data_IF_019195948513
#
_entry.id   IF_019195948513
#
_cell.length_a   1.000
_cell.length_b   1.000
_cell.length_c   1.000
_cell.angle_alpha   90.00
_cell.angle_beta   90.00
_cell.angle_gamma   90.00
#
_symmetry.space_group_name_H-M   'P 1'
#
loop_
_entity.id
_entity.type
_entity.pdbx_description
1 polymer ?
#
# COMPACT_ATOMS: atom_id res chain seq x y z
N UNK A 1 -54.60 52.78 40.26
CA UNK A 1 -53.24 52.65 40.35
C UNK A 1 -52.81 51.26 40.68
N UNK A 2 -52.34 50.32 39.63
CA UNK A 2 -52.03 49.18 40.08
C UNK A 2 -50.25 49.36 40.62
N UNK A 3 -49.94 48.29 40.66
CA UNK A 3 -50.27 46.59 41.17
C UNK A 3 -49.89 45.94 42.49
N UNK A 4 -50.70 44.77 42.99
CA UNK A 4 -50.29 43.41 41.92
C UNK A 4 -48.87 42.71 42.70
N UNK A 5 -48.51 42.18 43.68
CA UNK A 5 -47.56 41.41 44.52
C UNK A 5 -48.05 39.70 44.17
N UNK A 6 -47.03 39.49 43.09
CA UNK A 6 -46.92 37.69 43.23
C UNK A 6 -45.92 37.06 43.16
N UNK A 7 -44.85 36.31 43.45
CA UNK A 7 -43.86 35.61 43.36
C UNK A 7 -43.91 34.12 43.45
N UNK A 8 -43.80 33.38 42.20
CA UNK A 8 -43.93 32.21 41.69
C UNK A 8 -43.03 31.39 43.03
N UNK A 9 -43.73 30.23 43.19
CA UNK A 9 -42.74 28.54 43.88
C UNK A 9 -43.62 27.56 43.82
N UNK A 10 -43.12 26.85 42.50
CA UNK A 10 -43.42 25.25 42.81
C UNK A 10 -45.23 25.01 42.29
N UNK A 11 -44.86 24.09 41.36
CA UNK A 11 -45.04 22.81 40.90
C UNK A 11 -44.91 21.93 39.56
N UNK A 12 -44.14 21.03 40.12
CA UNK A 12 -43.59 19.49 38.86
C UNK A 12 -44.14 19.88 37.26
N UNK A 13 -43.19 19.24 36.58
CA UNK A 13 -43.36 18.00 35.53
C UNK A 13 -42.25 17.15 35.37
N UNK A 14 -42.41 15.79 35.45
CA UNK A 14 -41.04 14.59 34.94
C UNK A 14 -40.73 15.18 33.17
N UNK A 15 -39.54 15.05 33.27
CA UNK A 15 -38.80 13.84 32.24
C UNK A 15 -37.35 13.70 32.13
N UNK A 16 -37.37 12.03 32.32
CA UNK A 16 -36.49 10.95 32.59
C UNK A 16 -35.36 11.42 31.51
N UNK A 17 -34.09 11.97 32.05
CA UNK A 17 -32.52 11.96 30.56
C UNK A 17 -32.19 9.96 31.14
N UNK A 18 -32.54 9.30 30.05
CA UNK A 18 -31.93 7.85 29.32
C UNK A 18 -30.61 8.61 29.23
N UNK A 19 -29.51 8.00 30.04
CA UNK A 19 -27.82 7.90 29.55
C UNK A 19 -27.71 7.26 27.80
N UNK A 20 -27.46 8.30 27.24
CA UNK A 20 -26.81 8.02 26.06
C UNK A 20 -25.46 6.78 26.04
N UNK A 21 -26.52 5.59 25.36
CA UNK A 21 -25.20 4.37 25.20
C UNK A 21 -24.34 5.03 24.31
N UNK A 22 -22.95 4.69 24.64
CA UNK A 22 -21.78 5.44 23.68
C UNK A 22 -21.95 3.97 22.65
N UNK A 23 -21.99 4.41 20.97
CA UNK A 23 -21.69 3.63 20.18
C UNK A 23 -20.12 2.97 20.26
N UNK A 24 -20.47 1.46 21.15
CA UNK A 24 -18.98 0.79 20.84
C UNK A 24 -19.41 0.27 19.22
N UNK A 25 -17.95 0.73 18.66
CA UNK A 25 -18.05 0.10 17.49
C UNK A 25 -18.08 -1.67 17.20
N UNK A 26 -18.84 -2.23 16.95
CA UNK A 26 -19.44 -3.71 16.47
C UNK A 26 -17.58 -4.00 15.63
N UNK A 27 -17.17 -5.06 15.71
CA UNK A 27 -16.07 -5.51 14.51
C UNK A 27 -17.20 -6.55 13.80
N UNK A 28 -16.54 -5.93 12.94
CA UNK A 28 -17.31 -6.88 11.31
C UNK A 28 -16.57 -7.95 11.55
N UNK A 29 -17.50 -8.84 11.28
CA UNK A 29 -17.50 -10.56 11.63
C UNK A 29 -16.42 -11.00 10.29
N UNK A 30 -16.03 -10.18 9.66
CA UNK A 30 -15.48 -10.61 8.19
C UNK A 30 -13.67 -10.49 8.67
N UNK A 31 -13.46 -9.52 9.45
CA UNK A 31 -12.16 -8.67 9.42
C UNK A 31 -11.60 -9.84 10.83
N UNK A 32 -12.31 -10.13 11.52
CA UNK A 32 -11.87 -11.07 12.69
C UNK A 32 -11.57 -12.41 11.75
N UNK A 33 -13.04 -13.39 10.89
CA UNK A 33 -12.16 -13.85 10.43
C UNK A 33 -11.23 -14.19 9.30
N UNK A 34 -10.90 -13.11 8.88
CA UNK A 34 -9.70 -12.87 7.72
C UNK A 34 -8.34 -13.21 8.59
N UNK A 35 -8.45 -12.57 10.00
CA UNK A 35 -6.71 -12.42 11.09
C UNK A 35 -7.17 -14.10 11.50
N UNK A 36 -8.58 -14.69 11.78
CA UNK A 36 -8.08 -16.38 12.15
C UNK A 36 -7.38 -17.16 11.31
N UNK A 37 -7.85 -16.90 10.10
CA UNK A 37 -7.43 -17.41 8.70
C UNK A 37 -6.11 -17.36 8.68
N UNK A 38 -5.34 -16.26 8.68
CA UNK A 38 -3.64 -15.63 8.69
C UNK A 38 -3.38 -16.33 9.88
N UNK A 39 -3.81 -16.33 10.90
CA UNK A 39 -3.23 -17.09 12.25
C UNK A 39 -2.78 -18.39 11.69
N UNK A 40 -4.29 -19.34 11.77
CA UNK A 40 -4.36 -20.79 11.00
C UNK A 40 -3.17 -20.92 9.84
N UNK A 41 -2.57 -20.43 8.88
CA UNK A 41 -1.83 -20.27 7.96
C UNK A 41 -0.65 -20.48 8.86
N UNK A 42 -0.32 -19.47 9.04
CA UNK A 42 1.01 -18.93 9.81
C UNK A 42 1.55 -20.19 10.60
N UNK A 43 0.32 -20.73 11.87
CA UNK A 43 0.29 -22.19 12.95
C UNK A 43 0.57 -23.26 11.98
N UNK A 44 0.45 -23.36 10.56
CA UNK A 44 0.64 -24.60 10.16
C UNK A 44 1.94 -24.58 9.59
N UNK A 45 2.42 -23.10 8.94
CA UNK A 45 4.17 -23.35 8.17
C UNK A 45 4.55 -23.66 9.16
N UNK A 46 4.75 -22.62 10.32
CA UNK A 46 5.53 -23.20 11.66
C UNK A 46 5.81 -24.73 12.02
N UNK A 47 4.34 -25.09 11.98
CA UNK A 47 4.73 -26.79 12.62
C UNK A 47 5.24 -27.65 11.54
N UNK A 48 5.15 -27.19 9.82
CA UNK A 48 6.14 -27.76 9.03
C UNK A 48 7.60 -27.43 9.06
N UNK A 49 8.10 -26.44 9.54
CA UNK A 49 9.34 -26.41 10.03
C UNK A 49 9.85 -24.83 8.91
N UNK A 50 8.57 -23.94 8.36
CA UNK A 50 9.18 -22.72 7.44
C UNK A 50 8.83 -21.21 8.96
N UNK A 51 9.54 -20.31 8.04
CA UNK A 51 9.27 -19.28 8.57
C UNK A 51 8.08 -18.12 7.83
N UNK A 52 6.91 -18.41 8.65
CA UNK A 52 5.62 -17.64 8.12
C UNK A 52 6.31 -15.86 7.96
N UNK A 53 5.64 -15.45 7.07
CA UNK A 53 5.39 -13.97 6.74
C UNK A 53 4.01 -13.44 7.44
N UNK A 54 4.56 -12.43 8.11
CA UNK A 54 3.41 -11.79 8.34
C UNK A 54 2.27 -11.80 7.63
N UNK A 55 2.07 -11.14 6.05
CA UNK A 55 1.31 -11.55 4.86
C UNK A 55 1.61 -12.00 3.61
N UNK A 56 0.80 -12.89 3.22
CA UNK A 56 0.90 -13.14 1.94
C UNK A 56 1.55 -12.31 0.85
N UNK A 57 2.17 -12.68 0.06
CA UNK A 57 2.23 -11.25 -1.10
C UNK A 57 2.61 -12.42 -2.53
N UNK A 58 1.90 -11.26 -3.62
CA UNK A 58 2.31 -12.22 -5.31
C UNK A 58 3.22 -10.60 -5.77
N UNK A 59 3.44 -11.90 -6.52
CA UNK A 59 4.67 -11.19 -7.20
C UNK A 59 4.11 -11.06 -8.88
N UNK A 60 3.71 -9.78 -9.31
CA UNK A 60 3.17 -9.68 -10.97
C UNK A 60 4.11 -8.97 -11.90
N UNK A 61 3.81 -9.69 -13.47
CA UNK A 61 4.65 -8.44 -14.44
C UNK A 61 3.83 -7.75 -15.15
N UNK A 62 4.36 -7.26 -15.81
CA UNK A 62 3.80 -6.00 -17.10
C UNK A 62 4.95 -5.70 -17.83
N UNK A 63 4.74 -6.22 -19.39
CA UNK A 63 5.84 -5.97 -20.10
C UNK A 63 4.55 -5.36 -21.62
N UNK A 64 4.80 -4.22 -21.76
CA UNK A 64 4.25 -3.03 -22.73
C UNK A 64 5.09 -3.36 -24.00
N UNK A 65 4.42 -4.16 -25.20
CA UNK A 65 5.21 -3.96 -26.35
C UNK A 65 5.09 -2.77 -27.14
N UNK A 66 5.77 -2.43 -27.74
CA UNK A 66 5.47 -1.10 -28.61
C UNK A 66 4.82 -1.20 -29.82
N UNK A 67 3.80 -0.98 -30.02
CA UNK A 67 2.69 -0.58 -31.21
C UNK A 67 2.12 -1.99 -31.54
N UNK A 68 1.48 -2.80 -30.20
CA UNK A 68 0.63 -3.89 -29.52
C UNK A 68 -0.83 -3.10 -30.07
N UNK A 69 -1.68 -3.37 -30.85
CA UNK A 69 -2.68 -2.79 -30.41
C UNK A 69 -3.85 -2.79 -28.80
N UNK A 70 -4.05 -1.56 -28.65
CA UNK A 70 -4.57 -1.49 -27.11
C UNK A 70 -5.35 -2.59 -26.57
N UNK A 71 -4.23 -3.82 -26.16
CA UNK A 71 -5.07 -4.57 -24.82
C UNK A 71 -4.74 -3.51 -23.91
N UNK A 72 -6.20 -3.75 -23.02
CA UNK A 72 -6.26 -3.28 -21.78
C UNK A 72 -5.08 -3.51 -20.73
N UNK A 73 -4.75 -2.32 -19.91
CA UNK A 73 -3.47 -2.34 -18.95
C UNK A 73 -3.75 -3.79 -18.07
N UNK A 74 -5.05 -4.05 -18.00
CA UNK A 74 -5.10 -5.76 -17.20
C UNK A 74 -5.16 -6.73 -18.03
N UNK A 75 -5.31 -6.98 -19.21
CA UNK A 75 -5.21 -8.31 -20.03
C UNK A 75 -3.30 -8.12 -20.00
N UNK A 76 -2.79 -7.31 -19.59
CA UNK A 76 -1.05 -7.24 -19.90
C UNK A 76 -0.53 -7.72 -18.20
N UNK A 77 -0.99 -7.93 -17.40
CA UNK A 77 -0.99 -7.87 -16.26
C UNK A 77 -1.08 -9.65 -15.59
N UNK A 78 0.56 -9.83 -15.27
CA UNK A 78 0.59 -11.48 -15.26
C UNK A 78 1.04 -11.72 -13.91
N UNK A 79 -0.03 -12.85 -12.76
CA UNK A 79 0.72 -12.85 -11.85
C UNK A 79 1.98 -14.57 -12.40
N UNK A 80 2.81 -14.20 -11.73
CA UNK A 80 4.37 -14.87 -11.91
C UNK A 80 4.23 -15.91 -10.29
N UNK A 81 4.13 -15.42 -9.57
CA UNK A 81 3.64 -16.53 -7.91
C UNK A 81 3.67 -16.03 -6.75
N UNK A 82 2.96 -16.14 -5.92
CA UNK A 82 2.58 -16.19 -4.41
C UNK A 82 3.22 -17.03 -3.44
N UNK A 83 3.77 -16.37 -2.37
CA UNK A 83 4.03 -17.05 -1.77
C UNK A 83 3.99 -16.47 -0.29
N UNK A 84 4.33 -17.26 0.74
CA UNK A 84 4.07 -17.13 1.97
C UNK A 84 4.91 -17.01 3.72
N UNK A 85 5.42 -17.53 2.95
CA UNK A 85 6.71 -17.87 3.88
C UNK A 85 8.12 -17.03 3.28
N UNK A 86 9.23 -16.98 4.09
CA UNK A 86 10.82 -16.69 3.88
C UNK A 86 10.82 -17.45 2.95
N UNK A 87 11.45 -18.93 3.33
CA UNK A 87 11.76 -19.83 1.99
C UNK A 87 11.17 -19.76 0.58
N UNK A 88 9.84 -19.80 0.50
CA UNK A 88 8.82 -20.07 -0.63
C UNK A 88 9.49 -18.36 -1.24
N UNK A 89 9.78 -17.15 -0.63
CA UNK A 89 10.07 -16.18 -0.91
C UNK A 89 11.50 -16.33 -1.49
N UNK A 90 12.45 -16.86 -1.24
CA UNK A 90 13.86 -17.00 -1.70
C UNK A 90 13.75 -17.83 -2.85
N UNK A 91 12.68 -19.15 -2.82
CA UNK A 91 13.13 -20.24 -3.84
C UNK A 91 12.41 -19.21 -5.26
N UNK A 92 11.38 -18.18 -5.15
CA UNK A 92 11.10 -17.43 -6.17
C UNK A 92 12.07 -16.38 -6.46
N UNK A 93 12.59 -15.44 -5.60
CA UNK A 93 13.54 -14.47 -6.04
C UNK A 93 14.69 -14.93 -6.94
N UNK A 94 15.36 -15.95 -6.23
CA UNK A 94 16.86 -16.21 -6.63
C UNK A 94 16.35 -16.26 -8.03
N UNK A 95 15.55 -16.96 -8.49
CA UNK A 95 14.92 -17.54 -10.04
C UNK A 95 14.90 -16.57 -10.72
N UNK A 96 14.29 -15.20 -10.16
CA UNK A 96 14.29 -13.95 -11.20
C UNK A 96 14.96 -13.67 -12.27
N UNK A 97 14.35 -12.93 -13.27
CA UNK A 97 15.71 -12.34 -13.83
C UNK A 97 15.90 -10.87 -13.57
N UNK A 98 16.91 -10.92 -12.97
CA UNK A 98 17.24 -9.29 -12.72
C UNK A 98 16.85 -8.16 -13.00
N UNK A 99 16.87 -7.06 -11.95
CA UNK A 99 16.29 -5.62 -12.92
C UNK A 99 17.14 -5.45 -14.39
N UNK A 100 18.39 -5.24 -14.14
CA UNK A 100 19.51 -5.01 -14.85
C UNK A 100 19.06 -5.65 -16.47
N UNK A 101 19.00 -7.09 -16.46
CA UNK A 101 18.15 -7.95 -17.53
C UNK A 101 16.58 -8.03 -18.15
N UNK A 102 16.22 -6.98 -17.68
CA UNK A 102 14.81 -7.13 -17.82
C UNK A 102 14.37 -6.16 -19.19
N UNK A 103 13.43 -6.25 -20.04
CA UNK A 103 13.89 -5.80 -21.44
C UNK A 103 13.01 -4.48 -20.58
N UNK A 104 12.85 -3.61 -22.10
CA UNK A 104 12.57 -2.17 -21.30
C UNK A 104 11.45 -2.43 -22.58
N UNK A 105 9.81 -1.60 -22.33
CA UNK A 105 9.62 -1.41 -20.93
C UNK A 105 8.90 -2.48 -20.42
N UNK A 106 9.62 -2.75 -18.59
CA UNK A 106 8.93 -3.66 -18.21
C UNK A 106 8.25 -3.05 -16.97
N UNK A 107 7.44 -3.53 -15.87
CA UNK A 107 6.99 -2.87 -14.51
C UNK A 107 7.15 -4.85 -13.95
N UNK A 108 7.89 -4.94 -12.74
CA UNK A 108 7.75 -5.68 -11.94
C UNK A 108 6.98 -5.11 -10.73
N UNK A 109 5.98 -6.05 -9.71
CA UNK A 109 5.30 -5.81 -9.16
C UNK A 109 5.06 -6.62 -8.04
N UNK A 110 5.71 -6.28 -6.30
CA UNK A 110 5.28 -7.25 -5.50
C UNK A 110 4.40 -6.40 -4.25
N UNK A 111 3.05 -7.05 -4.61
CA UNK A 111 1.46 -6.97 -3.73
C UNK A 111 1.13 -7.58 -2.86
N UNK A 112 0.56 -7.35 -1.75
CA UNK A 112 -0.09 -7.86 -0.90
C UNK A 112 -1.28 -9.12 -1.45
N UNK A 113 -1.20 -10.26 -0.75
CA UNK A 113 -2.36 -11.29 -1.22
C UNK A 113 -3.94 -10.07 -1.15
N UNK A 114 -4.57 -10.52 -2.21
CA UNK A 114 -6.07 -10.12 -2.52
C UNK A 114 -5.88 -8.49 -3.09
N UNK A 115 -4.47 -7.68 -2.97
CA UNK A 115 -4.40 -6.74 -3.47
C UNK A 115 -3.92 -6.77 -4.98
N UNK A 116 -4.91 -5.91 -6.36
CA UNK A 116 -4.33 -6.22 -7.51
C UNK A 116 -3.55 -4.80 -8.01
N UNK A 117 -1.86 -4.88 -9.00
CA UNK A 117 -1.31 -3.93 -8.87
C UNK A 117 -1.94 -2.69 -9.97
N UNK A 118 -3.26 -2.29 -9.83
CA UNK A 118 -4.30 -1.88 -10.57
C UNK A 118 -5.20 -0.57 -9.58
N UNK A 119 -5.34 0.52 -10.42
CA UNK A 119 -5.45 1.48 -9.38
C UNK A 119 -7.27 1.50 -9.36
N UNK A 120 -7.89 0.67 -9.87
CA UNK A 120 -9.40 0.44 -9.83
C UNK A 120 -9.57 -0.79 -8.90
N UNK A 121 -8.35 -1.63 -7.93
CA UNK A 121 -8.48 -2.34 -7.46
C UNK A 121 -8.93 -1.56 -5.96
N UNK A 122 -9.86 -1.71 -5.14
CA UNK A 122 -10.84 -1.18 -4.18
C UNK A 122 -9.65 -0.88 -2.81
N UNK A 123 -8.26 -1.52 -3.17
CA UNK A 123 -6.94 -1.31 -2.11
C UNK A 123 -6.65 -0.14 -2.30
N UNK A 124 -6.47 0.25 -3.68
CA UNK A 124 -5.49 1.24 -4.54
C UNK A 124 -6.18 2.47 -4.76
N UNK A 125 -7.74 2.57 -5.19
CA UNK A 125 -8.53 3.58 -5.17
C UNK A 125 -8.33 5.06 -4.69
N UNK A 126 -8.18 4.97 -3.69
CA UNK A 126 -8.12 6.05 -3.07
C UNK A 126 -6.64 6.10 -2.49
N UNK A 127 -5.57 5.82 -3.05
CA UNK A 127 -4.42 5.97 -2.45
C UNK A 127 -3.37 6.44 -3.25
N UNK A 128 -2.50 6.43 -3.40
CA UNK A 128 -1.11 7.12 -3.90
C UNK A 128 0.14 5.91 -3.86
N UNK A 129 1.14 7.01 -4.45
CA UNK A 129 2.36 6.03 -4.60
C UNK A 129 3.46 7.03 -4.57
N UNK A 130 4.71 6.88 -3.72
CA UNK A 130 5.59 7.48 -3.52
C UNK A 130 6.58 6.98 -4.55
N UNK A 131 7.17 7.48 -5.58
CA UNK A 131 7.88 7.59 -6.46
C UNK A 131 9.64 8.29 -6.36
N UNK A 132 10.43 7.10 -7.05
CA UNK A 132 12.23 7.69 -6.66
C UNK A 132 12.79 7.12 -7.66
N UNK A 133 13.44 7.93 -8.28
CA UNK A 133 14.07 7.72 -9.72
C UNK A 133 15.33 7.09 -9.70
N UNK A 134 16.13 6.25 -10.30
CA UNK A 134 17.30 5.41 -10.43
C UNK A 134 18.00 5.39 -11.61
N UNK A 135 19.45 5.71 -11.19
CA UNK A 135 20.38 5.21 -12.60
C UNK A 135 19.80 3.84 -12.49
N UNK A 136 20.12 2.99 -13.89
CA UNK A 136 20.12 1.71 -13.76
C UNK A 136 21.13 0.96 -13.27
N UNK A 137 22.01 1.33 -13.15
CA UNK A 137 23.67 0.87 -11.96
C UNK A 137 23.03 0.46 -10.97
N UNK A 138 21.88 1.20 -10.03
CA UNK A 138 21.64 1.17 -9.02
C UNK A 138 20.08 0.48 -8.39
N UNK A 139 19.23 0.72 -9.35
CA UNK A 139 18.02 0.45 -9.30
C UNK A 139 17.95 -1.30 -8.83
N UNK A 140 18.81 -1.85 -9.11
CA UNK A 140 18.69 -3.19 -8.53
C UNK A 140 18.89 -3.63 -7.22
N UNK A 141 19.79 -3.07 -6.54
CA UNK A 141 19.84 -2.76 -5.27
C UNK A 141 18.76 -2.54 -4.66
N UNK A 142 18.68 -1.62 -4.93
CA UNK A 142 17.57 -0.37 -3.82
C UNK A 142 15.90 -1.40 -4.42
N UNK A 143 16.05 -1.77 -5.58
CA UNK A 143 14.79 -2.83 -5.51
C UNK A 143 14.75 -4.13 -4.83
N UNK A 144 15.76 -4.87 -4.47
CA UNK A 144 16.21 -5.98 -3.49
C UNK A 144 15.69 -5.03 -2.13
N UNK A 145 16.56 -4.09 -1.91
CA UNK A 145 16.33 -3.43 -0.21
C UNK A 145 14.95 -3.61 0.03
N UNK A 146 14.45 -2.87 -0.84
CA UNK A 146 12.90 -2.57 -0.93
C UNK A 146 12.61 -3.70 -0.50
N UNK A 147 12.05 -4.69 -1.79
CA UNK A 147 11.31 -5.52 -1.43
C UNK A 147 11.37 -6.54 0.18
N UNK A 148 13.02 -6.61 0.30
CA UNK A 148 12.94 -7.33 1.37
C UNK A 148 12.19 -6.45 3.19
N UNK A 149 12.56 -5.46 2.92
CA UNK A 149 11.59 -4.42 3.63
C UNK A 149 10.29 -4.57 3.55
N UNK A 150 9.78 -5.19 2.63
CA UNK A 150 8.34 -5.19 2.61
C UNK A 150 7.98 -6.72 2.92
N UNK A 151 8.26 -7.41 2.47
CA UNK A 151 7.88 -8.60 2.93
C UNK A 151 8.24 -9.18 4.57
N UNK A 152 9.78 -8.16 4.86
CA UNK A 152 9.87 -8.31 6.77
C UNK A 152 8.80 -7.11 7.26
N UNK A 153 7.91 -7.06 6.99
CA UNK A 153 6.84 -6.36 7.57
C UNK A 153 8.34 -4.90 8.31
N UNK A 154 8.13 -4.04 7.80
CA UNK A 154 9.41 -2.99 8.25
C UNK A 154 8.85 -1.69 8.03
N UNK A 155 7.87 -1.63 7.34
CA UNK A 155 8.05 0.21 6.86
C UNK A 155 6.56 0.50 8.07
N UNK A 156 6.63 1.45 8.56
CA UNK A 156 5.53 2.46 9.39
C UNK A 156 4.76 2.31 8.38
N UNK A 157 3.38 2.24 9.23
CA UNK A 157 2.07 1.83 8.80
C UNK A 157 1.99 1.07 7.57
N UNK A 158 2.53 -0.21 7.83
CA UNK A 158 2.74 -1.29 7.28
C UNK A 158 1.42 -1.86 6.46
N UNK A 159 0.09 -1.62 7.03
CA UNK A 159 -1.25 -2.28 6.81
C UNK A 159 -1.93 -1.07 5.63
N UNK A 160 -1.12 0.20 5.66
CA UNK A 160 -1.68 0.93 4.83
C UNK A 160 -1.44 0.66 3.41
N UNK A 161 0.32 -0.13 3.19
CA UNK A 161 1.22 -0.07 1.95
C UNK A 161 0.55 -1.52 1.32
N UNK A 162 0.34 -1.11 0.25
CA UNK A 162 -0.45 -1.89 -0.58
C UNK A 162 0.99 -2.89 -1.40
N UNK A 163 1.78 -2.67 -1.98
CA UNK A 163 2.36 -3.29 -2.82
C UNK A 163 3.73 -2.16 -3.07
N UNK A 164 4.66 -2.76 -3.96
CA UNK A 164 6.01 -1.90 -4.83
C UNK A 164 6.23 -2.24 -5.97
N UNK A 165 6.48 -1.64 -6.88
CA UNK A 165 6.79 -1.20 -8.31
C UNK A 165 8.58 -1.33 -8.77
N UNK A 166 8.98 -2.17 -9.68
CA UNK A 166 9.95 -1.09 -10.11
C UNK A 166 9.76 -1.38 -11.74
N UNK A 167 9.34 0.07 -12.13
CA UNK A 167 9.58 0.91 -13.75
C UNK A 167 10.05 0.76 -14.14
N UNK A 168 11.21 -0.74 -15.26
CA UNK A 168 12.22 -0.86 -16.12
C UNK A 168 12.15 0.27 -17.20
N UNK A 169 12.73 1.37 -17.54
CA UNK A 169 12.24 2.01 -18.75
C UNK A 169 13.92 2.26 -19.16
N UNK A 170 13.87 3.49 -20.64
CA UNK A 170 15.15 3.49 -21.39
C UNK A 170 16.17 4.33 -21.02
N UNK A 171 16.03 5.30 -19.61
CA UNK A 171 17.32 6.15 -19.43
C UNK A 171 17.61 5.57 -17.58
N UNK A 172 16.17 5.54 -17.08
CA UNK A 172 16.14 4.76 -15.83
C UNK A 172 15.57 4.38 -15.20
N UNK A 173 15.02 3.68 -13.88
CA UNK A 173 15.02 2.95 -12.90
C UNK A 173 13.37 3.89 -11.98
N UNK A 174 12.40 3.40 -12.25
CA UNK A 174 11.57 4.25 -11.33
C UNK A 174 10.73 3.22 -10.29
N UNK A 175 11.47 3.18 -8.79
CA UNK A 175 10.82 2.05 -8.30
C UNK A 175 9.18 3.39 -7.44
N UNK A 176 8.66 2.80 -6.92
CA UNK A 176 7.13 3.37 -6.09
C UNK A 176 6.65 2.11 -5.09
N UNK A 177 6.30 2.75 -4.31
CA UNK A 177 5.21 2.40 -3.32
C UNK A 177 4.47 2.91 -2.91
N UNK A 178 3.16 1.92 -3.02
CA UNK A 178 1.76 2.30 -3.23
C UNK A 178 1.13 1.85 -1.93
N UNK A 179 0.52 2.82 -1.30
CA UNK A 179 -0.77 3.17 -0.16
C UNK A 179 -2.12 3.27 -0.38
N UNK A 180 -3.01 2.88 0.14
CA UNK A 180 -4.13 3.05 0.32
C UNK A 180 -5.01 3.85 0.76
N UNK A 181 -4.15 5.26 1.72
CA UNK A 181 -5.01 6.04 1.96
C UNK A 181 -3.92 7.71 1.41
N UNK A 182 -4.43 8.31 0.71
CA UNK A 182 -3.71 9.11 -0.13
C UNK A 182 -4.27 10.75 0.88
N UNK A 183 -5.24 10.48 1.59
CA UNK A 183 -5.83 11.35 2.54
C UNK A 183 -5.08 11.96 3.83
N UNK A 184 -4.43 10.41 4.36
CA UNK A 184 -3.87 10.57 5.80
C UNK A 184 -2.34 10.63 5.13
N UNK A 185 -2.24 12.09 5.34
CA UNK A 185 -0.91 12.70 5.46
C UNK A 185 0.07 12.90 6.40
N UNK A 186 -0.31 11.93 7.71
CA UNK A 186 0.98 11.30 8.51
C UNK A 186 0.87 10.27 8.28
N UNK A 187 0.53 9.02 7.75
CA UNK A 187 0.80 7.92 7.25
C UNK A 187 1.45 8.58 6.02
N UNK A 188 1.19 8.95 5.18
CA UNK A 188 2.02 9.02 4.22
C UNK A 188 3.27 9.71 3.66
N UNK A 189 3.37 10.47 5.03
CA UNK A 189 5.09 10.87 5.62
C UNK A 189 6.11 10.39 6.07
N UNK A 190 5.15 9.50 7.06
CA UNK A 190 5.81 8.90 7.89
C UNK A 190 6.16 7.62 7.15
N UNK A 191 5.36 7.07 6.03
CA UNK A 191 5.78 5.99 5.44
C UNK A 191 7.06 6.39 4.44
N UNK A 192 6.67 7.62 3.28
CA UNK A 192 7.97 8.20 3.03
C UNK A 192 9.35 8.27 3.84
N UNK A 193 9.51 8.38 5.29
CA UNK A 193 10.38 8.92 6.07
C UNK A 193 11.02 7.44 6.42
N UNK A 194 10.30 6.38 6.46
CA UNK A 194 10.47 5.10 6.54
C UNK A 194 11.63 4.72 5.90
N UNK A 195 10.89 4.76 4.11
CA UNK A 195 11.51 4.20 2.80
C UNK A 195 12.67 5.01 2.90
N UNK A 196 13.30 6.08 3.35
CA UNK A 196 14.42 6.63 3.49
C UNK A 196 15.14 6.18 4.18
N UNK A 197 15.24 6.13 5.61
CA UNK A 197 15.30 5.15 6.69
C UNK A 197 16.08 3.76 6.06
N UNK A 198 15.09 3.07 5.62
CA UNK A 198 15.19 1.74 5.23
C UNK A 198 16.50 1.73 3.97
N UNK A 199 16.23 2.61 3.05
CA UNK A 199 16.90 2.09 2.17
C UNK A 199 18.16 2.78 1.68
N UNK A 200 18.63 3.58 3.41
CA UNK A 200 19.55 4.88 3.76
C UNK A 200 19.52 5.75 2.35
N UNK A 201 19.09 6.16 1.72
CA UNK A 201 18.34 6.77 1.06
C UNK A 201 19.53 8.11 0.60
N UNK A 202 20.24 8.39 -0.02
CA UNK A 202 20.95 9.79 0.11
C UNK A 202 19.89 11.00 -0.76
N UNK A 203 20.49 12.04 0.06
CA UNK A 203 19.68 13.26 -0.14
C UNK A 203 19.68 13.60 -1.72
N UNK A 204 20.62 13.01 -1.94
CA UNK A 204 20.33 13.37 -3.87
C UNK A 204 19.51 12.98 -4.44
N UNK A 205 18.65 12.21 -4.17
CA UNK A 205 17.32 10.89 -4.30
C UNK A 205 16.03 11.85 -3.61
N UNK A 206 15.14 12.78 -5.21
CA UNK A 206 14.10 12.67 -4.56
C UNK A 206 13.30 12.34 -4.36
N UNK A 207 12.42 12.05 -3.51
CA UNK A 207 10.92 11.21 -3.38
C UNK A 207 9.83 12.37 -4.08
N UNK A 208 8.94 11.70 -4.57
CA UNK A 208 7.75 12.39 -5.12
C UNK A 208 6.29 11.57 -4.57
N UNK A 209 5.43 12.23 -3.90
CA UNK A 209 4.10 11.81 -4.04
C UNK A 209 3.04 11.89 -5.07
N UNK A 210 2.33 11.49 -5.76
CA UNK A 210 1.50 11.12 -6.50
C UNK A 210 -0.09 9.91 -5.91
N UNK A 211 -1.57 11.00 -5.65
CA UNK A 211 -2.49 9.99 -5.75
C UNK A 211 -2.73 10.00 -7.24
N UNK A 212 -3.61 8.65 -6.81
CA UNK A 212 -4.11 7.37 -8.29
C UNK A 212 -4.52 8.35 -8.59
N UNK A 213 -5.86 8.80 -8.10
CA UNK A 213 -7.14 9.66 -9.06
C UNK A 213 -5.97 10.66 -9.82
N UNK A 214 -5.36 11.52 -9.18
CA UNK A 214 -4.85 12.77 -9.80
C UNK A 214 -3.50 12.19 -11.19
N UNK A 215 -3.36 11.06 -11.18
CA UNK A 215 -2.53 9.99 -12.17
C UNK A 215 -3.74 9.87 -13.20
N UNK A 216 -5.14 9.55 -12.88
CA UNK A 216 -6.09 9.59 -13.81
C UNK A 216 -6.62 10.55 -14.46
N UNK A 217 -6.43 11.50 -13.87
CA UNK A 217 -7.14 12.57 -14.29
C UNK A 217 -6.35 13.84 -15.71
N UNK A 218 -4.70 13.28 -15.28
CA UNK A 218 -3.99 13.72 -16.23
C UNK A 218 -3.14 12.43 -16.88
N UNK A 219 -3.98 11.90 -17.19
CA UNK A 219 -3.19 9.89 -17.94
C UNK A 219 -1.66 10.15 -18.06
N UNK A 220 -0.99 10.53 -16.68
CA UNK A 220 0.04 10.45 -16.16
C UNK A 220 0.74 9.70 -14.87
N UNK A 221 1.40 8.48 -15.15
CA UNK A 221 1.69 7.87 -13.73
C UNK A 221 2.50 8.45 -12.78
N UNK A 222 3.66 9.46 -13.77
CA UNK A 222 5.25 9.71 -13.30
C UNK A 222 5.23 11.42 -13.12
N UNK A 223 3.95 12.03 -13.70
CA UNK A 223 4.36 13.73 -14.05
C UNK A 223 3.72 14.37 -13.08
N UNK A 224 3.49 15.51 -12.84
CA UNK A 224 2.82 16.18 -12.08
C UNK A 224 2.80 16.14 -10.90
N UNK A 225 3.78 15.65 -9.90
CA UNK A 225 3.60 15.42 -8.31
C UNK A 225 3.47 16.09 -7.52
N UNK A 226 2.50 16.13 -6.77
CA UNK A 226 2.05 17.23 -5.77
C UNK A 226 3.21 17.09 -4.68
N UNK A 227 3.82 16.11 -3.82
CA UNK A 227 4.62 16.62 -3.23
C UNK A 227 5.70 15.94 -3.74
N UNK A 228 7.08 17.16 -3.14
CA UNK A 228 8.67 16.67 -3.38
C UNK A 228 9.39 16.94 -1.88
N UNK A 229 9.52 15.89 -1.48
CA UNK A 229 10.53 15.34 -0.09
C UNK A 229 11.54 14.82 -0.48
#
# INVERSE_FOLDING_TARGET
MEPAAEKREADQEEQQQRPSQGELAVPSTEEDEAEAEENERRNRELKAGFHPLRRKFVLWYTRRTPGARSQSYEDNIKKIVDFSTVESFWVCYCHLTRPSSLPSPTDLHLFKDGVRPLWEDPANRNGGKWIIRFKKAVSGRFWEDLVLVLVGDQLDYSDDVCGVVLSVRFNEDILSVWNRNASDHQAVMALRDSIKRHLKLPHSYLMEYKPHDASLRDNSSYRNTWLRG
#
